data_IF_873565536711
#
_entry.id   IF_873565536711
#
_cell.length_a   1.000
_cell.length_b   1.000
_cell.length_c   1.000
_cell.angle_alpha   90.00
_cell.angle_beta   90.00
_cell.angle_gamma   90.00
#
_symmetry.space_group_name_H-M   'P 1'
#
loop_
_entity.id
_entity.type
_entity.pdbx_description
1 polymer ?
#
# COMPACT_ATOMS: atom_id res chain seq x y z
N UNK A 1 7.84 15.15 -7.18
CA UNK A 1 9.17 15.18 -7.53
C UNK A 1 9.47 14.46 -6.08
N UNK A 2 9.94 13.60 -6.21
CA UNK A 2 10.52 13.17 -4.80
C UNK A 2 12.27 13.17 -5.08
N UNK A 3 13.03 13.36 -3.27
CA UNK A 3 13.63 14.24 -3.14
C UNK A 3 14.89 13.17 -2.80
N UNK A 4 15.46 13.05 -3.30
CA UNK A 4 17.37 12.65 -3.29
C UNK A 4 18.08 12.06 -2.12
N UNK A 5 17.79 10.64 -1.34
CA UNK A 5 18.11 10.09 -0.26
C UNK A 5 18.47 8.88 -0.08
N UNK A 6 17.98 7.90 -0.57
CA UNK A 6 17.65 6.81 -1.32
C UNK A 6 18.42 6.52 -2.91
N UNK A 7 18.92 4.73 -2.90
CA UNK A 7 18.92 4.31 -4.27
C UNK A 7 17.62 4.61 -5.04
N UNK A 8 16.97 5.24 -4.62
CA UNK A 8 15.27 4.71 -5.87
C UNK A 8 15.77 5.15 -7.02
N UNK A 9 15.70 4.56 -8.00
CA UNK A 9 15.87 4.37 -9.39
C UNK A 9 14.57 6.02 -9.52
N UNK A 10 15.52 6.91 -10.45
CA UNK A 10 14.59 8.07 -10.47
C UNK A 10 13.06 7.19 -12.09
N UNK A 11 13.41 6.28 -12.42
CA UNK A 11 12.57 5.30 -13.28
C UNK A 11 11.60 3.99 -12.38
N UNK A 12 12.52 3.89 -11.16
CA UNK A 12 10.72 3.37 -10.34
C UNK A 12 9.98 4.28 -9.95
N UNK A 13 8.76 3.38 -10.43
CA UNK A 13 7.62 3.94 -10.16
C UNK A 13 6.57 3.34 -8.75
N UNK A 14 7.12 2.09 -8.17
CA UNK A 14 6.58 1.64 -7.52
C UNK A 14 7.95 1.28 -6.58
N UNK A 15 8.42 1.83 -5.09
CA UNK A 15 9.71 2.58 -4.63
C UNK A 15 9.66 1.35 -3.55
N UNK A 16 8.43 0.12 -3.21
CA UNK A 16 8.40 -0.63 -2.11
C UNK A 16 8.74 -2.08 -2.51
N UNK A 17 7.91 -1.98 -4.02
CA UNK A 17 7.53 -3.26 -5.04
C UNK A 17 6.67 -4.08 -4.62
N UNK A 18 5.45 -3.39 -3.92
CA UNK A 18 4.05 -3.33 -3.58
C UNK A 18 2.93 -3.83 -4.88
N UNK A 19 3.37 -3.36 -5.56
CA UNK A 19 2.46 -3.38 -7.28
C UNK A 19 1.62 -2.37 -7.10
N UNK A 20 2.27 -1.14 -6.32
CA UNK A 20 1.18 -0.23 -6.77
C UNK A 20 2.54 0.97 -6.77
N UNK A 21 1.95 1.78 -8.18
CA UNK A 21 3.13 3.28 -8.12
C UNK A 21 3.22 4.17 -6.68
N UNK A 22 4.21 4.82 -6.59
CA UNK A 22 4.34 5.69 -5.28
C UNK A 22 3.06 6.55 -5.72
N UNK A 23 2.60 7.21 -7.04
CA UNK A 23 1.64 8.08 -7.44
C UNK A 23 0.44 7.90 -6.86
N UNK A 24 0.06 6.66 -7.31
CA UNK A 24 -1.42 6.09 -6.66
C UNK A 24 -1.51 5.80 -5.17
N UNK A 25 -0.42 5.19 -4.44
CA UNK A 25 -0.54 5.15 -3.07
C UNK A 25 -0.72 6.41 -2.32
N UNK A 26 -0.04 7.40 -2.54
CA UNK A 26 -0.05 8.69 -2.37
C UNK A 26 -0.97 9.41 -2.56
N UNK A 27 -1.58 9.49 -3.64
CA UNK A 27 -2.47 10.30 -4.15
C UNK A 27 -4.08 9.93 -4.37
N UNK A 28 -3.96 7.99 -4.26
CA UNK A 28 -5.08 7.68 -4.15
C UNK A 28 -6.20 7.42 -3.26
N UNK A 29 -4.95 6.10 -2.42
CA UNK A 29 -5.26 5.00 -1.11
C UNK A 29 -4.46 6.13 -0.18
N UNK A 30 -3.67 7.10 -0.04
CA UNK A 30 -3.21 7.96 1.07
C UNK A 30 -2.05 6.99 2.36
N UNK A 31 -1.65 5.77 1.37
CA UNK A 31 -1.03 4.60 1.74
C UNK A 31 0.47 5.81 1.81
N UNK A 32 1.59 4.21 2.35
CA UNK A 32 3.25 5.08 1.96
C UNK A 32 3.97 4.63 1.25
N UNK A 33 5.08 5.08 0.10
CA UNK A 33 5.22 4.42 -0.86
C UNK A 33 6.62 3.68 -0.75
N UNK A 34 6.97 3.18 -0.07
CA UNK A 34 8.32 3.02 1.14
C UNK A 34 8.05 1.80 2.14
N UNK A 35 6.73 1.74 2.32
CA UNK A 35 5.92 0.38 2.90
C UNK A 35 4.72 -0.67 2.35
N UNK A 36 5.31 -1.81 2.07
CA UNK A 36 4.36 -2.62 1.24
C UNK A 36 3.05 -2.79 2.03
N UNK A 37 3.20 -2.67 3.04
CA UNK A 37 1.57 -3.01 4.22
C UNK A 37 1.86 -2.13 5.31
N UNK A 38 1.06 -0.67 4.57
CA UNK A 38 0.57 0.30 5.34
C UNK A 38 0.00 0.58 6.52
N UNK A 39 -0.80 -0.83 6.79
CA UNK A 39 -1.87 -0.60 8.11
C UNK A 39 -1.36 -1.80 8.74
N UNK A 40 -0.24 -2.52 8.70
CA UNK A 40 -0.12 -3.39 9.18
C UNK A 40 -0.53 -4.86 9.18
N UNK A 41 -1.76 -4.78 8.70
CA UNK A 41 -2.64 -6.04 8.89
C UNK A 41 -1.79 -7.57 8.87
N UNK A 42 -0.99 -7.39 7.46
CA UNK A 42 -0.37 -8.50 6.94
C UNK A 42 -0.67 -8.60 5.24
N UNK A 43 -0.96 -7.40 4.69
CA UNK A 43 -1.15 -7.74 3.43
C UNK A 43 -0.64 -6.43 2.84
N UNK A 44 0.17 -7.04 1.63
CA UNK A 44 1.06 -5.29 0.91
C UNK A 44 -0.68 -4.72 0.23
N UNK A 45 -0.66 -3.64 0.10
CA UNK A 45 -1.23 -2.50 -0.60
C UNK A 45 -1.80 -3.24 -1.80
N UNK A 46 -0.94 -3.34 -2.31
CA UNK A 46 -0.91 -3.93 -4.07
C UNK A 46 -2.31 -4.59 -3.66
N UNK A 47 -1.99 -5.76 -3.06
CA UNK A 47 -2.85 -7.10 -2.65
C UNK A 47 -4.43 -6.74 -2.24
N UNK A 48 -4.49 -5.74 -1.52
CA UNK A 48 -5.80 -4.93 -0.67
C UNK A 48 -6.35 -4.66 -1.82
N UNK A 49 -5.91 -3.59 -2.96
CA UNK A 49 -6.57 -3.13 -4.01
C UNK A 49 -7.02 -4.39 -4.76
N UNK A 50 -6.58 -5.22 -5.23
CA UNK A 50 -6.88 -6.73 -5.96
C UNK A 50 -7.76 -7.20 -5.24
N UNK A 51 -8.16 -7.21 -3.71
CA UNK A 51 -9.22 -8.19 -3.03
C UNK A 51 -10.14 -6.88 -2.93
N UNK A 52 -10.41 -5.35 -3.23
CA UNK A 52 -10.93 -4.42 -3.07
C UNK A 52 -11.23 -4.42 -1.24
N UNK A 53 -10.36 -4.62 -0.38
CA UNK A 53 -9.90 -3.77 0.77
C UNK A 53 -9.77 -2.62 0.78
N UNK A 54 -9.28 -1.94 1.47
CA UNK A 54 -9.16 -0.75 1.90
C UNK A 54 -7.62 -0.59 2.41
N UNK A 55 -6.28 -0.24 1.49
CA UNK A 55 -5.09 -0.69 2.41
C UNK A 55 -4.63 0.42 2.97
N UNK A 56 -5.01 1.60 3.82
CA UNK A 56 -4.97 2.26 4.92
C UNK A 56 -5.76 1.55 5.99
N UNK A 57 -7.09 0.95 5.96
CA UNK A 57 -7.83 0.46 7.10
C UNK A 57 -7.64 -1.63 7.31
N UNK A 58 -7.15 -2.04 8.26
CA UNK A 58 -6.85 -2.49 8.64
C UNK A 58 -8.30 -4.12 9.06
N UNK A 59 -9.33 -3.39 8.73
CA UNK A 59 -10.55 -3.87 8.82
C UNK A 59 -11.39 -3.23 8.14
N UNK A 60 -11.75 -3.59 6.91
CA UNK A 60 -12.46 -2.85 5.40
C UNK A 60 -14.13 -2.55 5.63
N UNK A 61 -14.46 -3.83 6.23
CA UNK A 61 -15.98 -3.50 6.67
C UNK A 61 -16.38 -3.98 8.10
N UNK A 62 -15.16 -3.29 8.59
CA UNK A 62 -15.63 -3.39 9.80
C UNK A 62 -16.05 -4.14 10.91
N UNK A 63 -15.57 -5.40 10.73
CA UNK A 63 -16.94 -6.69 11.70
C UNK A 63 -15.58 -6.85 12.46
N UNK A 64 -14.68 -6.32 12.95
CA UNK A 64 -13.61 -6.99 13.67
C UNK A 64 -12.93 -7.88 13.37
N UNK A 65 -12.84 -8.29 12.65
CA UNK A 65 -11.62 -9.71 11.80
C UNK A 65 -10.67 -7.95 10.93
N UNK A 66 -9.57 -8.81 10.61
CA UNK A 66 -8.38 -7.85 10.00
C UNK A 66 -8.72 -8.70 8.66
N UNK A 67 -8.40 -7.78 7.34
CA UNK A 67 -8.68 -7.92 6.15
C UNK A 67 -7.57 -9.01 5.02
N UNK A 68 -6.70 -9.58 6.37
CA UNK A 68 -5.76 -10.58 5.82
C UNK A 68 -6.28 -11.78 6.18
N UNK A 69 -7.31 -12.33 7.37
CA UNK A 69 -8.52 -13.26 7.57
C UNK A 69 -9.51 -13.07 6.49
N UNK A 70 -9.62 -12.28 6.47
CA UNK A 70 -11.07 -12.30 5.47
C UNK A 70 -11.50 -12.23 3.90
N UNK A 71 -10.28 -11.39 3.19
CA UNK A 71 -9.54 -11.19 1.61
C UNK A 71 -10.92 -11.83 0.84
#
# INVERSE_FOLDING_TARGET
>A
MEITAYHSNPLDTDSDDDGLDDGVEVNTYGTSPMIMDSDGDGLDDGDEVAYHTDPADRDSDNDGVVDFIDK
#
